data_IF_015997496817
#
_entry.id   IF_015997496817
#
_cell.length_a   1.000
_cell.length_b   1.000
_cell.length_c   1.000
_cell.angle_alpha   90.00
_cell.angle_beta   90.00
_cell.angle_gamma   90.00
#
_symmetry.space_group_name_H-M   'P 1'
#
loop_
_entity.id
_entity.type
_entity.pdbx_description
1 polymer ?
#
# COMPACT_ATOMS: atom_id res chain seq x y z
N UNK A 1 -9.71 12.30 10.17
CA UNK A 1 -10.03 11.88 8.61
C UNK A 1 -9.42 10.93 8.32
N UNK A 2 -9.95 9.23 8.07
CA UNK A 2 -9.12 8.90 7.38
C UNK A 2 -9.35 9.08 6.07
N UNK A 3 -8.36 8.90 5.23
CA UNK A 3 -7.90 9.04 3.68
C UNK A 3 -7.50 7.57 3.21
N UNK A 4 -8.29 7.51 1.89
CA UNK A 4 -8.18 5.99 1.30
C UNK A 4 -8.00 6.32 0.28
N UNK A 5 -6.38 5.48 -0.52
CA UNK A 5 -5.99 5.73 -1.66
C UNK A 5 -6.48 4.36 -2.71
N UNK A 6 -7.45 4.97 -3.46
CA UNK A 6 -7.12 3.34 -4.88
C UNK A 6 -6.21 3.71 -5.79
N UNK A 7 -4.91 2.76 -5.75
CA UNK A 7 -4.61 3.26 -7.25
C UNK A 7 -4.33 1.70 -7.93
N UNK A 8 -5.66 1.41 -7.90
CA UNK A 8 -5.90 -0.61 -8.41
C UNK A 8 -6.30 -0.55 -9.85
N UNK A 9 -5.77 -1.43 -10.34
CA UNK A 9 -5.89 -1.48 -12.17
C UNK A 9 -5.64 -0.27 -12.50
N UNK A 10 -3.87 0.08 -12.50
CA UNK A 10 -2.82 0.59 -13.43
C UNK A 10 -1.63 -0.03 -13.56
N UNK A 11 -1.24 0.37 -14.49
CA UNK A 11 0.66 -0.12 -14.87
C UNK A 11 1.54 0.23 -14.58
N UNK A 12 1.62 0.31 -12.67
CA UNK A 12 2.62 0.77 -12.20
C UNK A 12 3.09 -0.68 -11.63
N UNK A 13 4.72 -0.22 -12.17
CA UNK A 13 5.65 -1.08 -11.83
C UNK A 13 6.67 -0.82 -10.72
N UNK A 14 7.78 -1.68 -10.76
CA UNK A 14 8.63 -1.70 -9.63
C UNK A 14 8.68 -1.62 -8.26
N UNK A 15 9.19 -1.69 -7.41
CA UNK A 15 9.12 -1.84 -5.37
C UNK A 15 8.04 -1.20 -5.26
N UNK A 16 7.54 -1.31 -4.22
CA UNK A 16 6.42 -0.44 -3.46
C UNK A 16 7.65 0.20 -2.20
N UNK A 17 7.53 1.74 -2.41
CA UNK A 17 8.38 2.94 -1.68
C UNK A 17 7.97 2.71 -0.38
N UNK A 18 8.49 2.12 0.77
CA UNK A 18 8.35 2.67 2.39
C UNK A 18 7.96 4.04 2.90
N UNK A 19 8.04 5.18 1.72
CA UNK A 19 7.24 6.52 2.37
C UNK A 19 6.05 6.70 2.16
N UNK A 20 5.14 5.17 1.94
CA UNK A 20 3.57 5.11 1.35
C UNK A 20 3.32 4.88 2.91
N UNK A 21 3.85 4.12 3.67
CA UNK A 21 3.52 3.48 5.25
C UNK A 21 3.58 4.94 6.06
N UNK A 22 4.30 5.74 5.63
CA UNK A 22 4.72 6.80 6.42
C UNK A 22 3.55 8.32 7.02
N UNK A 23 2.57 7.96 5.55
CA UNK A 23 1.70 9.04 5.44
C UNK A 23 0.75 8.93 6.83
N UNK A 24 0.59 9.62 7.66
CA UNK A 24 -0.17 10.44 8.96
C UNK A 24 -1.72 10.20 8.84
N UNK A 25 -2.48 9.89 7.70
CA UNK A 25 -4.06 9.87 7.86
C UNK A 25 -4.27 8.51 6.75
N UNK A 26 -3.07 8.02 6.00
CA UNK A 26 -3.64 6.90 5.12
C UNK A 26 -4.39 5.75 6.44
N UNK A 27 -5.64 5.38 5.70
CA UNK A 27 -6.19 4.38 6.25
C UNK A 27 -6.39 3.20 5.35
N UNK A 28 -6.22 3.33 4.13
CA UNK A 28 -6.23 2.06 3.10
C UNK A 28 -5.54 2.77 1.86
N UNK A 29 -4.94 1.56 1.72
CA UNK A 29 -3.91 1.63 0.30
C UNK A 29 -4.50 0.29 -0.81
N UNK A 30 -5.35 0.35 -1.46
CA UNK A 30 -5.60 -0.36 -2.63
C UNK A 30 -3.97 -0.17 -3.91
N UNK A 31 -3.44 -1.68 -3.69
CA UNK A 31 -2.79 -1.58 -4.80
C UNK A 31 -2.87 -2.61 -5.97
N UNK A 32 -3.94 -3.39 -5.82
CA UNK A 32 -4.10 -4.75 -6.18
C UNK A 32 -4.39 -4.33 -8.10
N UNK A 33 -4.04 -5.51 -8.28
CA UNK A 33 -3.94 -5.33 -10.18
C UNK A 33 -2.87 -4.05 -10.85
N UNK A 34 -1.90 -4.00 -9.93
CA UNK A 34 -0.83 -3.65 -10.95
C UNK A 34 0.46 -4.50 -11.32
N UNK A 35 1.48 -4.33 -11.64
CA UNK A 35 2.67 -4.82 -12.54
C UNK A 35 3.84 -4.86 -11.14
N UNK A 36 3.52 -4.34 -9.70
CA UNK A 36 4.42 -4.62 -8.87
C UNK A 36 5.64 -5.49 -8.64
N UNK A 37 6.65 -5.03 -8.41
CA UNK A 37 7.78 -6.41 -8.60
C UNK A 37 8.25 -5.96 -6.76
N UNK A 38 8.82 -6.87 -5.97
CA UNK A 38 10.05 -6.79 -4.91
C UNK A 38 9.30 -7.15 -4.01
N UNK A 39 10.20 -7.14 -2.55
CA UNK A 39 9.02 -7.29 -1.65
C UNK A 39 8.01 -6.25 -0.98
N UNK A 40 6.82 -6.49 -0.44
CA UNK A 40 6.35 -5.17 0.66
C UNK A 40 7.40 -4.56 1.75
N UNK A 41 7.31 -3.45 1.67
CA UNK A 41 8.04 -3.17 3.11
C UNK A 41 7.77 -3.32 4.28
N UNK A 42 8.88 -3.62 4.93
CA UNK A 42 8.78 -4.05 6.39
C UNK A 42 7.55 -2.89 6.88
N UNK A 43 8.20 -1.39 6.89
CA UNK A 43 7.22 0.06 6.85
C UNK A 43 5.71 -0.60 7.20
N UNK A 44 5.23 -1.05 6.46
CA UNK A 44 3.54 -1.61 6.09
C UNK A 44 3.07 -2.60 7.28
N UNK A 45 4.27 -3.34 7.89
CA UNK A 45 3.93 -4.28 8.33
C UNK A 45 3.69 -3.17 10.44
N UNK A 46 4.73 -2.97 10.36
CA UNK A 46 4.18 -1.50 11.69
C UNK A 46 3.46 -0.71 11.36
N UNK A 47 2.65 0.14 10.51
CA UNK A 47 1.74 0.81 10.18
C UNK A 47 0.50 -0.15 10.22
N UNK A 48 0.10 -1.19 9.56
CA UNK A 48 -1.02 -2.33 10.01
C UNK A 48 -0.98 -2.59 11.51
N UNK A 49 -0.08 -1.98 12.01
CA UNK A 49 -0.58 -2.76 14.27
C UNK A 49 -1.43 -1.32 14.38
N UNK A 50 -1.06 -0.41 13.11
CA UNK A 50 -1.66 1.08 13.95
C UNK A 50 -3.39 1.34 13.19
N UNK A 51 -3.89 0.36 12.18
CA UNK A 51 -5.19 0.38 11.82
C UNK A 51 -5.14 1.03 10.22
N UNK A 52 -3.80 0.79 9.62
CA UNK A 52 -3.61 0.81 8.30
C UNK A 52 -4.13 -0.85 7.48
N UNK A 53 -5.06 -0.65 6.84
CA UNK A 53 -5.41 -1.34 5.66
C UNK A 53 -4.69 -1.76 4.44
N UNK A 54 -3.86 -2.37 4.14
CA UNK A 54 -2.96 -2.49 2.77
C UNK A 54 -3.89 -3.55 1.81
N UNK A 55 -4.32 -3.58 1.11
CA UNK A 55 -4.23 -4.06 0.36
C UNK A 55 -3.81 -4.42 -0.87
N UNK A 56 -2.18 -5.47 -1.02
CA UNK A 56 -1.49 -6.25 -1.94
C UNK A 56 -2.84 -7.24 -2.61
N UNK A 57 -2.13 -6.88 -4.12
CA UNK A 57 -2.45 -8.05 -5.11
C UNK A 57 -3.14 -9.11 -4.49
N UNK A 58 -4.71 -9.22 -4.66
CA UNK A 58 -5.32 -10.19 -4.85
C UNK A 58 -4.96 -11.52 -5.34
N UNK A 59 -4.75 -12.90 -5.36
CA UNK A 59 -4.57 -14.01 -6.19
C UNK A 59 -6.52 -14.23 -6.43
#
# INVERSE_FOLDING_TARGET
MAISRDLSYNNLTGPVPDILAELPFLEVLNLSSNQLIGSIPSAFLVKSQNGLTVRFILF
#
